data_IF_832330376031
#
_entry.id   IF_832330376031
#
_cell.length_a   1.000
_cell.length_b   1.000
_cell.length_c   1.000
_cell.angle_alpha   90.00
_cell.angle_beta   90.00
_cell.angle_gamma   90.00
#
_symmetry.space_group_name_H-M   'P 1'
#
loop_
_entity.id
_entity.type
_entity.pdbx_description
1 polymer ?
#
# COMPACT_ATOMS: atom_id res chain seq x y z
N UNK A 1 -62.05 36.07 3.06
CA UNK A 1 -61.30 36.86 3.91
C UNK A 1 -61.03 36.01 5.05
N UNK A 2 -59.54 35.55 5.80
CA UNK A 2 -58.40 35.30 4.86
C UNK A 2 -58.33 34.23 5.54
N UNK A 3 -57.16 33.66 4.41
CA UNK A 3 -56.57 31.84 5.14
C UNK A 3 -55.54 32.15 5.85
N UNK A 4 -55.44 31.64 7.19
CA UNK A 4 -54.09 31.43 8.34
C UNK A 4 -53.39 30.49 7.53
N UNK A 5 -52.07 30.67 7.18
CA UNK A 5 -51.01 30.36 7.02
C UNK A 5 -50.10 29.59 8.62
N UNK A 6 -50.45 28.18 8.32
CA UNK A 6 -49.80 27.41 9.27
C UNK A 6 -48.12 27.08 9.05
N UNK A 7 -47.32 27.55 9.47
CA UNK A 7 -45.90 27.42 9.72
C UNK A 7 -45.37 26.39 9.74
N UNK A 8 -44.56 25.27 9.22
CA UNK A 8 -44.45 24.03 8.99
C UNK A 8 -43.37 23.56 10.45
N UNK A 9 -43.51 22.98 11.70
CA UNK A 9 -42.91 22.61 12.80
C UNK A 9 -41.56 22.12 12.13
N UNK A 10 -40.65 22.67 12.66
CA UNK A 10 -38.93 22.14 12.75
C UNK A 10 -39.06 20.54 13.52
N UNK A 11 -38.53 19.88 12.77
CA UNK A 11 -38.01 18.42 13.25
C UNK A 11 -37.92 18.47 14.54
N UNK A 12 -38.49 18.02 15.68
CA UNK A 12 -37.73 17.16 16.99
C UNK A 12 -36.87 16.40 16.76
N UNK A 13 -35.40 17.22 17.80
CA UNK A 13 -34.29 15.87 17.48
C UNK A 13 -34.57 15.13 18.24
N UNK A 14 -35.46 14.10 18.34
CA UNK A 14 -35.66 12.73 18.89
C UNK A 14 -36.02 11.81 17.70
N UNK A 15 -35.10 11.47 16.84
CA UNK A 15 -35.70 10.12 16.19
C UNK A 15 -33.69 9.59 15.89
N UNK A 16 -33.27 9.74 16.87
CA UNK A 16 -31.75 8.92 17.02
C UNK A 16 -31.84 7.48 17.33
N UNK A 17 -32.25 6.66 16.41
CA UNK A 17 -32.76 4.83 16.33
C UNK A 17 -31.27 4.73 16.40
N UNK A 18 -30.52 4.47 17.72
CA UNK A 18 -29.32 3.71 18.00
C UNK A 18 -29.10 2.07 17.61
N UNK A 19 -28.83 2.37 16.26
CA UNK A 19 -27.88 1.14 16.15
C UNK A 19 -26.69 1.29 16.27
N UNK A 20 -26.31 1.27 17.07
CA UNK A 20 -24.82 1.29 17.63
C UNK A 20 -23.93 0.25 16.22
N UNK A 21 -23.59 1.19 15.68
CA UNK A 21 -22.96 0.69 14.18
C UNK A 21 -21.16 1.22 15.10
N UNK A 22 -21.04 -0.42 15.89
CA UNK A 22 -19.75 -0.63 15.99
C UNK A 22 -18.53 0.14 15.12
N UNK A 23 -17.60 0.81 15.54
CA UNK A 23 -16.97 1.67 14.65
C UNK A 23 -15.84 0.24 14.54
N UNK A 24 -15.05 -0.34 12.64
CA UNK A 24 -14.66 -1.03 12.31
C UNK A 24 -13.24 -0.97 12.17
N UNK A 25 -12.20 -1.68 12.83
CA UNK A 25 -10.81 -1.29 12.45
C UNK A 25 -10.55 -2.06 11.14
N UNK A 26 -9.93 -1.22 10.36
CA UNK A 26 -9.14 -1.22 9.38
C UNK A 26 -7.98 -0.59 8.92
N UNK A 27 -6.95 -1.96 8.83
CA UNK A 27 -5.46 -1.05 8.23
C UNK A 27 -5.34 -0.97 6.93
N UNK A 28 -5.02 0.37 6.12
CA UNK A 28 -5.13 0.26 4.86
C UNK A 28 -3.28 0.80 4.51
N UNK A 29 -2.75 0.52 3.98
CA UNK A 29 -1.30 0.70 3.20
C UNK A 29 -1.49 0.70 2.07
N UNK A 30 -1.85 2.29 1.86
CA UNK A 30 -1.81 2.96 0.91
C UNK A 30 -0.29 3.35 -0.12
N UNK A 31 0.35 1.86 -0.49
CA UNK A 31 1.97 2.16 -1.03
C UNK A 31 1.80 3.06 -2.55
N UNK A 32 2.72 3.18 -2.98
CA UNK A 32 2.69 3.39 -4.18
C UNK A 32 2.35 2.86 -5.47
N UNK A 33 2.92 1.51 -5.55
CA UNK A 33 2.74 0.47 -6.29
C UNK A 33 1.07 0.07 -5.74
N UNK A 34 0.96 -0.59 -5.03
CA UNK A 34 -0.36 -1.21 -4.41
C UNK A 34 -0.94 -0.99 -2.83
N UNK A 35 -1.95 -0.53 -3.36
CA UNK A 35 -2.79 -0.70 -1.99
C UNK A 35 -3.16 -1.92 -1.42
N UNK A 36 -3.34 -2.13 -0.32
CA UNK A 36 -3.29 -2.72 0.51
C UNK A 36 -3.87 -2.83 1.91
N UNK A 37 -5.24 -3.52 1.98
CA UNK A 37 -6.05 -3.58 3.35
C UNK A 37 -6.55 -4.71 3.97
N UNK A 38 -6.24 -4.79 5.09
CA UNK A 38 -7.02 -5.57 5.89
C UNK A 38 -8.00 -4.97 7.51
N UNK A 39 -9.22 -5.73 7.34
CA UNK A 39 -10.28 -5.45 8.19
C UNK A 39 -10.38 -6.41 9.70
N UNK A 40 -10.22 -6.03 10.84
CA UNK A 40 -10.58 -7.00 11.97
C UNK A 40 -11.65 -8.19 11.66
N UNK A 41 -12.74 -8.11 10.53
CA UNK A 41 -13.51 -9.21 10.39
C UNK A 41 -13.24 -10.17 9.60
N UNK A 42 -11.49 -10.34 9.19
CA UNK A 42 -10.87 -10.79 8.82
C UNK A 42 -11.01 -10.60 7.39
N UNK A 43 -11.36 -9.77 6.76
CA UNK A 43 -11.62 -9.33 5.24
C UNK A 43 -10.14 -8.71 4.78
N UNK A 44 -9.65 -8.98 3.54
CA UNK A 44 -8.05 -8.32 2.96
C UNK A 44 -8.33 -8.28 1.43
N UNK A 45 -7.93 -7.37 0.90
CA UNK A 45 -8.28 -7.02 -0.51
C UNK A 45 -6.41 -6.39 -0.77
N UNK A 46 -6.10 -6.23 -1.98
CA UNK A 46 -5.25 -5.15 -2.56
C UNK A 46 -5.07 -5.15 -4.09
N UNK A 47 -4.91 -4.22 -4.14
CA UNK A 47 -5.25 -3.96 -5.71
C UNK A 47 -4.25 -2.79 -5.89
N UNK A 48 -3.74 -2.28 -7.29
CA UNK A 48 -3.00 -1.24 -7.67
C UNK A 48 -3.29 -0.17 -7.68
N UNK A 49 -2.35 0.60 -6.72
CA UNK A 49 -2.77 1.75 -5.95
C UNK A 49 -2.86 2.98 -7.87
N UNK A 50 -3.61 2.62 -8.18
CA UNK A 50 -4.44 3.39 -9.71
C UNK A 50 -5.74 4.00 -9.63
N UNK A 51 -5.92 5.28 -9.74
CA UNK A 51 -7.08 5.88 -9.76
C UNK A 51 -7.06 7.03 -11.08
N UNK A 52 -8.40 7.19 -11.76
CA UNK A 52 -8.49 8.06 -12.51
C UNK A 52 -9.77 7.96 -12.94
N UNK A 53 -10.33 9.49 -12.96
CA UNK A 53 -11.19 9.34 -13.85
C UNK A 53 -11.63 8.38 -15.30
N UNK A 54 -12.65 7.93 -15.90
CA UNK A 54 -12.87 7.20 -16.98
C UNK A 54 -12.66 7.98 -18.18
N UNK A 55 -11.51 7.55 -19.22
CA UNK A 55 -11.53 7.99 -20.17
C UNK A 55 -12.48 8.29 -21.23
N UNK A 56 -13.00 9.03 -22.31
CA UNK A 56 -13.79 9.08 -23.27
C UNK A 56 -13.74 7.83 -23.93
N UNK A 57 -15.23 6.94 -23.77
CA UNK A 57 -15.37 5.95 -24.98
C UNK A 57 -15.89 6.32 -26.02
N UNK A 58 -15.97 5.39 -27.01
CA UNK A 58 -17.01 5.05 -27.87
C UNK A 58 -18.13 4.24 -27.44
N UNK A 59 -19.30 4.83 -27.21
CA UNK A 59 -20.50 3.85 -26.54
C UNK A 59 -20.86 2.83 -27.38
N UNK A 60 -20.30 1.41 -27.08
CA UNK A 60 -20.87 0.16 -27.60
C UNK A 60 -21.48 -1.04 -26.66
N UNK A 61 -22.64 0.02 -26.28
CA UNK A 61 -24.08 -0.38 -25.44
C UNK A 61 -23.30 -1.28 -24.18
N UNK A 62 -23.76 -2.50 -24.09
CA UNK A 62 -23.68 -3.66 -23.09
C UNK A 62 -22.37 -3.97 -23.40
N UNK A 63 -21.67 -4.16 -23.78
CA UNK A 63 -20.20 -4.89 -24.99
C UNK A 63 -18.96 -4.03 -23.91
N UNK A 64 -19.40 -2.95 -23.81
CA UNK A 64 -18.21 -1.78 -23.14
C UNK A 64 -18.21 -1.21 -21.94
N UNK A 65 -18.90 -1.83 -20.92
CA UNK A 65 -19.20 -1.62 -19.40
C UNK A 65 -17.88 -1.41 -18.95
N UNK A 66 -17.35 -0.56 -18.35
CA UNK A 66 -15.85 -0.57 -17.44
C UNK A 66 -16.36 -0.65 -16.09
N UNK A 67 -15.81 -1.78 -15.04
CA UNK A 67 -16.55 -1.64 -13.74
C UNK A 67 -16.08 -0.14 -12.87
N UNK A 68 -16.79 0.14 -13.08
CA UNK A 68 -16.60 2.05 -12.33
C UNK A 68 -16.69 1.94 -10.81
N UNK A 69 -15.79 2.69 -9.96
CA UNK A 69 -16.70 2.76 -8.72
C UNK A 69 -16.43 4.92 -8.57
N UNK A 70 -18.18 4.69 -7.71
CA UNK A 70 -18.20 6.07 -7.65
C UNK A 70 -18.10 6.61 -6.12
N UNK A 71 -17.59 8.10 -6.64
CA UNK A 71 -17.19 8.32 -4.80
C UNK A 71 -18.10 9.67 -5.16
N UNK A 72 -18.58 9.79 -4.47
CA UNK A 72 -19.60 10.87 -3.81
C UNK A 72 -20.12 11.02 -5.17
N UNK A 73 -20.18 10.76 -6.23
CA UNK A 73 -21.13 11.02 -7.30
C UNK A 73 -20.50 10.81 -8.60
N UNK A 74 -18.76 10.76 -8.70
CA UNK A 74 -18.19 10.72 -9.36
C UNK A 74 -17.32 9.48 -10.00
N UNK A 75 -17.62 9.20 -11.00
CA UNK A 75 -16.78 8.22 -11.64
C UNK A 75 -15.50 7.60 -11.91
N UNK A 76 -15.17 6.72 -11.33
CA UNK A 76 -13.77 6.54 -11.08
C UNK A 76 -13.12 5.00 -11.80
N UNK A 77 -11.98 4.72 -12.61
CA UNK A 77 -11.82 3.60 -13.16
C UNK A 77 -10.28 3.13 -11.44
N UNK A 78 -10.59 2.16 -10.79
CA UNK A 78 -9.39 1.81 -9.66
C UNK A 78 -8.82 0.75 -10.16
N UNK A 79 -7.54 0.80 -9.78
CA UNK A 79 -6.71 -0.75 -10.10
C UNK A 79 -6.51 -1.47 -11.27
N UNK A 80 -6.81 -2.11 -10.66
CA UNK A 80 -6.76 -3.19 -12.21
C UNK A 80 -7.25 -2.16 -13.34
N UNK A 81 -8.19 -2.04 -13.48
CA UNK A 81 -9.17 -1.37 -14.38
C UNK A 81 -8.44 -0.20 -15.00
N UNK A 82 -7.85 0.61 -14.11
CA UNK A 82 -6.73 1.80 -14.14
C UNK A 82 -5.90 2.06 -14.76
N UNK A 83 -4.93 0.66 -14.97
CA UNK A 83 -3.45 0.65 -15.03
C UNK A 83 -3.10 1.29 -16.19
N UNK A 84 -4.04 1.21 -17.68
CA UNK A 84 -3.84 1.47 -19.10
C UNK A 84 -4.01 3.45 -18.95
N UNK A 85 -4.52 4.03 -17.59
CA UNK A 85 -4.75 5.27 -17.84
C UNK A 85 -4.63 5.79 -16.69
N UNK A 86 -4.28 5.98 -15.35
CA UNK A 86 -3.90 5.92 -14.64
C UNK A 86 -2.58 6.86 -14.61
N UNK A 87 -2.28 7.83 -14.19
CA UNK A 87 -0.88 8.15 -13.77
C UNK A 87 -0.04 7.72 -12.43
N UNK A 88 0.45 6.64 -12.29
CA UNK A 88 0.74 6.60 -10.70
C UNK A 88 1.12 7.64 -9.31
N UNK A 89 1.00 7.14 -8.63
CA UNK A 89 0.45 7.82 -7.73
C UNK A 89 1.96 8.14 -6.91
N UNK A 90 2.51 9.31 -7.60
CA UNK A 90 4.07 9.68 -7.00
C UNK A 90 4.41 10.85 -5.86
N UNK A 91 3.32 11.32 -5.26
CA UNK A 91 3.18 12.39 -4.00
C UNK A 91 3.75 11.74 -3.06
N UNK A 92 4.79 12.76 -2.68
CA UNK A 92 5.70 12.83 -1.02
C UNK A 92 4.65 13.30 -0.42
N UNK A 93 3.40 13.99 -0.46
CA UNK A 93 2.70 14.37 0.33
C UNK A 93 1.49 13.77 0.58
N UNK A 94 1.49 12.73 0.72
CA UNK A 94 -0.26 12.16 1.15
C UNK A 94 -1.36 12.87 2.10
N UNK A 95 -0.65 13.88 2.69
CA UNK A 95 -1.88 14.31 3.35
C UNK A 95 -2.81 15.68 2.42
N UNK A 96 -1.67 16.29 1.03
CA UNK A 96 -2.20 16.55 0.00
C UNK A 96 -2.41 16.12 -0.99
N UNK A 97 -2.78 14.98 -0.95
CA UNK A 97 -3.11 14.05 -2.19
C UNK A 97 -4.39 13.40 -2.28
N UNK A 98 -5.40 14.19 -3.21
CA UNK A 98 -6.97 13.69 -3.34
C UNK A 98 -6.88 12.07 -3.60
N UNK A 99 -6.12 11.89 -4.04
CA UNK A 99 -6.51 10.28 -4.70
C UNK A 99 -5.75 9.28 -3.84
N UNK A 100 -4.98 9.38 -3.04
CA UNK A 100 -4.28 9.27 -2.39
C UNK A 100 -5.27 8.64 -0.79
N UNK A 101 -5.85 9.40 -0.19
CA UNK A 101 -7.40 9.64 0.51
C UNK A 101 -8.29 8.68 -0.09
N UNK A 102 -8.69 9.28 -1.38
CA UNK A 102 -9.86 8.54 -2.37
C UNK A 102 -9.81 6.70 -1.89
N UNK A 103 -8.29 6.21 -2.62
CA UNK A 103 -8.17 5.21 -2.22
C UNK A 103 -7.87 4.67 -1.02
N UNK A 104 -7.91 5.32 0.01
CA UNK A 104 -7.76 4.62 1.37
C UNK A 104 -8.85 4.30 1.90
N UNK A 105 -9.95 5.55 1.49
CA UNK A 105 -11.69 5.10 1.67
C UNK A 105 -12.29 3.84 0.85
N UNK A 106 -12.20 3.81 -0.82
CA UNK A 106 -12.06 2.74 -1.26
C UNK A 106 -11.85 1.19 -1.24
N UNK A 107 -10.60 1.21 -0.19
CA UNK A 107 -9.96 0.07 -0.10
C UNK A 107 -11.40 -0.23 1.79
N UNK A 108 -11.49 0.49 2.09
CA UNK A 108 -12.17 0.14 3.65
C UNK A 108 -13.81 0.05 2.86
N UNK A 109 -14.72 0.46 1.56
CA UNK A 109 -15.61 0.11 0.81
C UNK A 109 -15.63 -1.52 0.52
N UNK A 110 -14.04 -1.43 -0.25
CA UNK A 110 -14.12 -3.42 -0.77
C UNK A 110 -14.36 -3.94 0.16
N UNK A 111 -13.57 -3.93 1.77
CA UNK A 111 -13.70 -4.84 2.76
C UNK A 111 -15.29 -4.72 3.49
N UNK A 112 -16.16 -3.87 2.79
CA UNK A 112 -17.38 -4.13 3.26
C UNK A 112 -17.45 -3.07 3.96
N UNK A 113 -16.87 -2.09 4.65
CA UNK A 113 -16.64 -1.24 5.15
C UNK A 113 -18.51 -0.15 5.34
N UNK A 114 -19.23 -0.03 6.09
CA UNK A 114 -20.32 0.86 5.88
C UNK A 114 -20.17 1.55 7.20
N UNK A 115 -20.28 3.07 7.57
CA UNK A 115 -20.28 3.48 8.69
C UNK A 115 -19.22 4.20 9.10
N UNK A 116 -18.70 4.47 10.48
CA UNK A 116 -18.35 5.08 10.94
C UNK A 116 -16.58 3.91 11.36
N UNK A 117 -15.13 4.34 10.90
CA UNK A 117 -14.51 2.86 11.27
C UNK A 117 -13.33 4.08 11.81
N UNK A 118 -12.17 2.90 12.54
CA UNK A 118 -11.45 3.59 12.87
C UNK A 118 -9.99 3.08 12.29
N UNK A 119 -9.41 3.87 11.31
CA UNK A 119 -8.03 4.28 10.94
C UNK A 119 -6.74 3.30 11.33
N UNK A 120 -6.02 2.05 10.97
CA UNK A 120 -4.38 2.83 10.96
C UNK A 120 -4.04 3.03 9.42
N UNK A 121 -3.33 3.64 9.30
CA UNK A 121 -2.03 3.70 8.34
C UNK A 121 -0.77 4.54 8.36
N UNK A 122 -0.01 4.37 7.15
CA UNK A 122 1.80 4.57 7.59
C UNK A 122 2.03 5.47 6.42
N UNK A 123 3.42 5.35 6.35
CA UNK A 123 4.17 6.93 6.35
C UNK A 123 5.50 5.98 5.76
N UNK A 124 6.15 6.06 4.78
CA UNK A 124 7.37 5.61 4.48
C UNK A 124 8.57 6.39 5.92
N UNK A 125 9.28 5.33 6.05
CA UNK A 125 10.14 5.94 7.59
C UNK A 125 10.31 6.96 7.39
N UNK A 126 11.37 7.65 6.40
CA UNK A 126 11.75 8.71 6.48
C UNK A 126 11.08 10.01 5.46
N UNK A 127 9.30 9.78 5.86
CA UNK A 127 8.19 11.09 5.81
C UNK A 127 7.71 11.06 7.64
N UNK A 128 7.65 10.28 7.68
CA UNK A 128 7.04 10.08 8.96
C UNK A 128 7.01 10.68 10.44
N UNK A 129 8.24 11.69 10.50
CA UNK A 129 8.42 12.72 11.53
C UNK A 129 7.57 13.93 11.27
N UNK A 130 8.17 13.77 10.06
CA UNK A 130 7.53 15.56 9.75
C UNK A 130 5.88 15.54 9.03
N UNK A 131 5.58 14.33 8.65
CA UNK A 131 4.46 14.41 7.69
C UNK A 131 2.81 13.31 8.75
N UNK A 132 3.53 12.89 9.53
CA UNK A 132 2.18 11.88 10.18
C UNK A 132 1.01 12.55 11.35
N UNK A 133 1.16 14.16 11.38
CA UNK A 133 -0.11 14.94 12.10
C UNK A 133 -0.71 15.34 10.29
N UNK A 134 0.13 16.15 9.80
CA UNK A 134 -0.83 16.24 8.47
C UNK A 134 -2.01 15.47 7.94
N UNK A 135 -1.05 13.65 7.58
CA UNK A 135 -1.71 13.01 7.32
C UNK A 135 -2.96 12.65 7.90
N UNK A 136 -2.91 12.43 9.80
CA UNK A 136 -3.77 12.38 10.49
C UNK A 136 -4.95 13.12 10.12
N UNK A 137 -4.65 14.39 10.53
CA UNK A 137 -5.68 15.48 10.36
C UNK A 137 -6.45 15.76 8.98
N UNK A 138 -5.80 14.96 8.16
CA UNK A 138 -6.63 15.04 6.30
C UNK A 138 -7.46 13.78 6.53
N UNK A 139 -7.19 12.56 6.98
CA UNK A 139 -7.81 11.89 7.15
C UNK A 139 -8.95 11.73 8.36
N UNK A 140 -9.04 12.48 8.86
CA UNK A 140 -9.77 12.65 10.61
C UNK A 140 -11.11 13.13 10.22
N UNK A 141 -12.08 12.19 9.98
CA UNK A 141 -13.33 13.13 9.60
C UNK A 141 -13.84 12.69 8.18
N UNK A 142 -12.83 12.58 7.27
CA UNK A 142 -12.68 12.30 6.18
C UNK A 142 -13.60 11.22 5.71
N UNK A 143 -14.87 11.59 4.67
CA UNK A 143 -16.00 10.99 4.52
C UNK A 143 -16.21 10.90 3.31
N UNK A 144 -16.85 9.73 2.88
CA UNK A 144 -17.21 9.43 1.12
C UNK A 144 -18.56 8.77 1.66
N UNK A 145 -19.31 8.92 0.12
CA UNK A 145 -20.33 8.08 -0.62
C UNK A 145 -19.47 7.07 -1.42
N UNK A 146 -19.42 5.74 -1.30
CA UNK A 146 -18.55 4.96 -2.53
C UNK A 146 -19.62 4.05 -2.83
N UNK A 147 -19.64 3.97 -4.08
CA UNK A 147 -20.60 2.96 -4.35
C UNK A 147 -19.40 1.79 -5.18
N UNK A 148 -19.35 0.70 -5.05
CA UNK A 148 -18.73 -0.08 -6.07
C UNK A 148 -19.25 -0.96 -6.98
N UNK A 149 -19.03 -1.38 -7.98
CA UNK A 149 -19.68 -2.41 -9.30
C UNK A 149 -20.92 -3.79 -8.31
N UNK A 150 -21.88 -3.51 -8.59
CA UNK A 150 -22.85 -4.28 -8.15
C UNK A 150 -23.19 -4.60 -6.80
N UNK A 151 -23.15 -3.24 -5.90
CA UNK A 151 -23.55 -3.07 -4.94
C UNK A 151 -23.86 -2.08 -4.13
N UNK A 152 -24.82 -1.77 -3.38
CA UNK A 152 -25.30 -0.43 -2.85
C UNK A 152 -24.17 0.64 -2.36
N UNK A 153 -24.73 1.86 -2.20
CA UNK A 153 -23.80 3.14 -1.81
C UNK A 153 -23.24 2.99 -0.54
N UNK A 154 -21.96 2.61 0.01
CA UNK A 154 -21.83 2.54 1.15
C UNK A 154 -21.27 3.87 1.58
N UNK A 155 -21.66 4.67 2.74
CA UNK A 155 -21.38 5.79 2.95
C UNK A 155 -20.67 5.64 4.66
N UNK A 156 -19.24 6.13 4.52
CA UNK A 156 -18.10 5.81 4.96
C UNK A 156 -17.27 7.03 5.58
N UNK A 157 -16.78 7.27 7.17
CA UNK A 157 -16.38 8.00 7.61
C UNK A 157 -14.76 7.56 8.36
N UNK A 158 -14.06 8.41 8.82
CA UNK A 158 -13.15 8.10 9.70
C UNK A 158 -12.69 8.77 10.70
N UNK A 159 -13.23 7.95 11.72
CA UNK A 159 -13.21 8.17 13.36
C UNK A 159 -12.33 8.40 14.10
N UNK A 160 -11.70 7.79 14.33
CA UNK A 160 -9.86 7.63 14.76
C UNK A 160 -8.73 7.10 13.47
N UNK A 161 -7.28 7.69 13.69
CA UNK A 161 -7.01 8.01 13.03
C UNK A 161 -5.29 7.60 13.75
N UNK A 162 -4.81 6.50 13.62
CA UNK A 162 -3.72 6.08 13.64
C UNK A 162 -2.32 6.12 12.42
N UNK A 163 -1.45 6.90 12.62
CA UNK A 163 -0.27 6.89 11.35
C UNK A 163 0.71 6.35 12.32
N UNK A 164 1.15 5.10 11.94
CA UNK A 164 2.58 4.57 11.72
C UNK A 164 3.62 4.73 10.73
N UNK A 165 4.74 3.93 11.21
CA UNK A 165 5.94 4.48 10.50
C UNK A 165 5.72 3.13 9.72
N UNK A 166 6.53 2.94 8.49
CA UNK A 166 6.39 1.60 7.65
C UNK A 166 7.93 0.96 7.79
N UNK A 167 7.91 -0.44 7.79
CA UNK A 167 8.73 -1.01 7.86
C UNK A 167 8.76 -1.24 9.30
N UNK A 168 8.46 -0.23 10.20
CA UNK A 168 8.59 -0.60 11.60
C UNK A 168 7.29 -1.24 12.46
N UNK A 169 6.50 -1.15 11.66
CA UNK A 169 4.92 -1.79 11.56
C UNK A 169 5.24 -3.47 11.01
N UNK A 170 5.85 -3.36 9.82
CA UNK A 170 6.44 -4.50 9.42
C UNK A 170 6.83 -5.20 9.96
N UNK A 171 7.70 -5.53 10.98
CA UNK A 171 9.02 -5.70 11.63
C UNK A 171 8.11 -6.45 12.95
N UNK A 172 7.14 -5.52 13.22
CA UNK A 172 6.31 -5.70 14.85
C UNK A 172 5.93 -6.69 14.42
N UNK A 173 5.04 -7.06 13.20
CA UNK A 173 4.12 -8.03 12.39
C UNK A 173 4.84 -9.20 12.48
N UNK A 174 5.68 -9.00 12.04
CA UNK A 174 6.55 -10.31 11.43
C UNK A 174 7.68 -10.68 12.51
N UNK A 175 8.69 -10.18 13.45
CA UNK A 175 9.31 -10.64 14.30
C UNK A 175 8.68 -10.93 15.91
N UNK A 176 7.72 -12.52 16.17
CA UNK A 176 6.81 -12.68 16.72
C UNK A 176 7.75 -13.80 17.63
N UNK A 177 7.14 -13.95 18.74
CA UNK A 177 7.32 -14.94 19.33
C UNK A 177 8.42 -14.75 20.62
N UNK A 178 8.51 -15.75 22.18
CA UNK A 178 9.63 -15.30 22.35
C UNK A 178 11.42 -15.48 21.60
N UNK A 179 12.31 -14.82 22.41
CA UNK A 179 13.69 -14.90 22.12
C UNK A 179 14.32 -15.34 23.83
N UNK A 180 15.54 -15.81 23.51
CA UNK A 180 16.23 -16.63 24.89
C UNK A 180 17.29 -15.18 25.12
N UNK A 181 18.06 -14.56 24.21
CA UNK A 181 19.01 -13.66 24.40
C UNK A 181 18.33 -12.79 23.52
N UNK A 182 19.10 -11.13 23.40
CA UNK A 182 19.22 -10.47 22.14
C UNK A 182 19.19 -10.71 21.41
N UNK A 183 18.19 -9.92 20.08
CA UNK A 183 18.85 -10.63 18.84
C UNK A 183 18.49 -9.67 17.97
N UNK A 184 19.49 -8.94 16.89
CA UNK A 184 19.39 -7.84 16.20
C UNK A 184 19.40 -8.26 14.83
N UNK A 185 17.93 -7.81 13.90
CA UNK A 185 17.84 -7.98 13.08
C UNK A 185 17.52 -6.70 11.98
N UNK A 186 18.14 -6.40 11.03
CA UNK A 186 17.81 -5.77 9.93
C UNK A 186 16.73 -5.82 9.24
N UNK A 187 15.37 -5.06 9.51
CA UNK A 187 14.29 -5.24 8.83
C UNK A 187 14.37 -4.31 7.68
N UNK A 188 14.18 -5.18 6.10
CA UNK A 188 14.30 -4.49 4.84
C UNK A 188 13.15 -4.49 4.08
N UNK A 189 12.08 -3.65 3.99
CA UNK A 189 10.74 -3.65 3.42
C UNK A 189 11.11 -2.78 1.76
N UNK A 190 11.00 -3.99 0.75
CA UNK A 190 11.46 -3.65 -0.21
C UNK A 190 9.98 -3.29 -1.40
N UNK A 191 9.25 -1.78 -1.36
CA UNK A 191 8.44 -1.55 -2.12
C UNK A 191 8.26 -1.39 -3.60
N UNK A 192 7.57 -0.77 -3.88
CA UNK A 192 7.43 -0.81 -5.65
C UNK A 192 8.49 0.68 -5.90
N UNK A 193 8.71 1.62 -4.92
CA UNK A 193 9.41 2.93 -5.43
C UNK A 193 10.56 2.89 -4.72
N UNK A 194 10.33 2.53 -3.78
CA UNK A 194 11.60 2.97 -2.17
C UNK A 194 11.57 1.11 -1.16
N UNK A 195 12.92 1.51 -0.71
CA UNK A 195 13.38 0.08 0.37
C UNK A 195 13.61 0.80 1.56
N UNK A 196 12.82 0.58 2.31
CA UNK A 196 12.90 0.98 3.61
C UNK A 196 13.64 0.22 4.51
N UNK A 197 14.24 0.43 5.50
CA UNK A 197 15.08 -0.63 6.47
C UNK A 197 15.34 0.36 7.78
N UNK A 198 15.23 -0.20 8.26
CA UNK A 198 15.67 -0.60 10.00
C UNK A 198 16.35 -1.38 10.81
N UNK A 199 17.55 -1.28 12.14
CA UNK A 199 17.44 -1.62 12.90
C UNK A 199 16.90 -2.40 14.19
N UNK A 200 16.33 -3.74 14.31
CA UNK A 200 15.51 -4.04 15.51
C UNK A 200 16.05 -4.73 16.31
N UNK A 201 15.69 -4.20 17.49
CA UNK A 201 16.78 -5.43 18.34
C UNK A 201 15.41 -6.00 19.48
N UNK A 202 15.71 -7.13 19.59
CA UNK A 202 14.30 -8.44 20.07
C UNK A 202 15.25 -8.60 21.47
N UNK A 203 14.16 -8.02 22.66
CA UNK A 203 14.42 -8.82 23.97
C UNK A 203 14.10 -9.96 24.11
N UNK A 204 14.33 -11.03 25.52
CA UNK A 204 13.59 -11.92 26.04
C UNK A 204 12.62 -11.06 27.58
N UNK A 205 12.89 -9.60 27.71
CA UNK A 205 12.47 -9.30 28.56
C UNK A 205 11.83 -8.07 28.85
N UNK A 206 11.90 -7.36 27.47
CA UNK A 206 11.62 -6.22 27.58
C UNK A 206 11.53 -5.71 26.12
N UNK A 207 10.47 -4.73 26.14
CA UNK A 207 10.02 -4.17 24.63
C UNK A 207 11.17 -4.03 23.45
N UNK A 208 10.55 -4.35 22.29
CA UNK A 208 11.32 -4.48 21.00
C UNK A 208 12.09 -2.96 20.52
N UNK A 209 13.01 -2.79 20.68
CA UNK A 209 13.82 -1.56 20.26
C UNK A 209 13.96 -1.19 18.92
N UNK A 210 14.00 0.09 18.31
CA UNK A 210 14.39 0.01 16.86
C UNK A 210 15.70 1.16 17.10
N UNK A 211 16.11 1.10 16.04
CA UNK A 211 17.91 1.89 16.03
C UNK A 211 17.45 2.86 15.08
N UNK A 212 16.72 4.10 15.94
CA UNK A 212 16.09 5.43 14.73
C UNK A 212 16.97 5.75 13.89
N UNK A 213 18.31 6.24 14.67
CA UNK A 213 19.90 6.59 13.91
C UNK A 213 19.91 5.72 12.75
N UNK A 214 19.82 4.37 12.69
CA UNK A 214 20.11 3.60 11.55
C UNK A 214 18.96 3.03 10.82
N UNK A 215 18.48 3.95 10.62
CA UNK A 215 17.15 3.49 10.17
C UNK A 215 16.92 4.52 9.22
N UNK A 216 16.15 4.34 7.77
CA UNK A 216 16.65 5.13 6.17
C UNK A 216 15.34 4.64 5.25
N UNK A 217 15.71 4.90 4.13
CA UNK A 217 14.42 4.56 3.12
C UNK A 217 15.99 5.44 1.84
N UNK A 218 16.01 4.12 0.61
CA UNK A 218 16.53 4.68 -0.22
C UNK A 218 15.37 4.11 -1.41
N UNK A 219 15.58 5.62 -2.49
CA UNK A 219 14.86 5.85 -3.43
C UNK A 219 15.00 4.16 -4.67
N UNK A 220 15.13 3.14 -4.33
CA UNK A 220 15.46 2.07 -4.98
C UNK A 220 14.06 1.19 -4.79
N UNK A 221 13.51 0.55 -5.53
CA UNK A 221 12.56 -0.27 -5.67
C UNK A 221 11.91 -0.93 -6.72
N UNK A 222 11.18 -2.01 -6.85
CA UNK A 222 10.38 -2.69 -8.04
C UNK A 222 10.25 -1.79 -9.51
N UNK A 223 10.25 -0.66 -9.18
CA UNK A 223 9.80 0.04 -10.20
C UNK A 223 10.97 0.27 -11.21
N UNK A 224 12.17 0.17 -10.41
CA UNK A 224 13.67 0.14 -11.61
C UNK A 224 13.95 -0.84 -11.93
N UNK A 225 13.23 -1.91 -11.62
CA UNK A 225 13.31 -3.18 -12.40
C UNK A 225 12.47 -3.41 -13.87
N UNK A 226 11.58 -2.91 -13.74
CA UNK A 226 9.85 -2.73 -14.71
C UNK A 226 10.88 -1.65 -15.73
N UNK A 227 11.15 -0.40 -15.21
CA UNK A 227 11.51 0.95 -16.27
C UNK A 227 12.87 0.11 -17.14
N UNK A 228 13.84 -1.04 -16.73
CA UNK A 228 14.85 -1.26 -17.49
C UNK A 228 13.97 -2.73 -18.24
N UNK A 229 13.57 -3.55 -17.71
CA UNK A 229 12.90 -3.84 -18.81
C UNK A 229 11.91 -3.82 -19.71
N UNK A 230 11.15 -3.12 -19.60
CA UNK A 230 10.67 -2.22 -20.66
C UNK A 230 11.69 -1.47 -21.73
N UNK A 231 12.50 -0.82 -21.29
CA UNK A 231 13.52 0.10 -22.19
C UNK A 231 14.12 -1.29 -23.39
N UNK A 232 14.69 -2.63 -22.57
CA UNK A 232 15.23 -3.70 -22.84
C UNK A 232 14.11 -4.61 -23.93
N UNK A 233 13.18 -4.35 -23.75
CA UNK A 233 11.67 -5.16 -24.71
C UNK A 233 11.06 -4.22 -26.02
N UNK A 234 11.65 -2.71 -25.48
CA UNK A 234 11.43 -1.70 -26.37
C UNK A 234 12.53 -1.79 -27.60
N UNK A 235 13.82 -1.80 -26.67
CA UNK A 235 15.00 -1.79 -27.81
C UNK A 235 15.38 -3.29 -28.19
N UNK A 236 14.96 -4.77 -27.58
CA UNK A 236 14.87 -5.97 -28.48
C UNK A 236 13.67 -6.11 -29.85
N UNK A 237 12.53 -5.60 -29.35
CA UNK A 237 11.32 -5.49 -30.53
C UNK A 237 10.64 -4.92 -31.36
N UNK A 238 11.61 -3.16 -30.72
CA UNK A 238 10.73 -2.32 -31.47
C UNK A 238 9.23 -1.83 -31.18
N UNK A 239 8.59 -2.02 -30.14
CA UNK A 239 7.53 -1.94 -29.73
C UNK A 239 7.28 -1.21 -28.52
N UNK A 240 6.71 -0.03 -28.33
CA UNK A 240 6.09 0.83 -26.97
C UNK A 240 5.47 -0.07 -26.28
N UNK A 241 5.88 0.00 -24.90
CA UNK A 241 5.18 -0.87 -23.64
C UNK A 241 5.03 0.04 -23.03
N UNK A 242 3.76 -0.28 -21.53
CA UNK A 242 3.20 0.27 -20.99
C UNK A 242 4.04 -0.23 -19.78
N UNK A 243 4.92 0.97 -18.93
CA UNK A 243 5.82 0.41 -17.53
C UNK A 243 4.41 -0.70 -16.58
N UNK A 244 3.26 -0.35 -16.36
CA UNK A 244 2.26 -1.01 -15.43
C UNK A 244 2.20 -2.15 -16.33
N UNK A 245 1.80 -2.34 -17.55
CA UNK A 245 1.65 -3.40 -18.16
C UNK A 245 2.56 -4.70 -17.82
N UNK A 246 3.73 -4.02 -18.25
CA UNK A 246 4.87 -4.97 -18.18
C UNK A 246 5.72 -5.23 -16.71
N UNK A 247 4.89 -4.96 -15.51
CA UNK A 247 5.05 -5.53 -14.08
C UNK A 247 4.01 -6.01 -13.87
N UNK A 248 2.83 -6.64 -13.84
CA UNK A 248 2.11 -7.89 -14.00
C UNK A 248 1.92 -8.76 -14.43
N UNK A 249 2.90 -8.93 -16.16
CA UNK A 249 2.66 -10.04 -16.85
C UNK A 249 3.67 -11.02 -17.03
N UNK A 250 3.81 -12.49 -16.39
CA UNK A 250 4.64 -13.37 -16.71
C UNK A 250 5.22 -13.57 -18.56
N UNK A 251 4.20 -13.04 -19.71
CA UNK A 251 4.99 -13.26 -20.55
C UNK A 251 4.20 -12.27 -21.64
N UNK A 252 5.11 -11.76 -22.62
CA UNK A 252 3.97 -11.05 -23.97
C UNK A 252 4.22 -11.91 -25.07
N UNK A 253 2.93 -11.57 -25.98
CA UNK A 253 3.01 -12.03 -26.95
C UNK A 253 3.60 -10.96 -28.30
N UNK A 254 4.92 -11.55 -28.83
CA UNK A 254 5.27 -10.61 -29.98
C UNK A 254 5.27 -11.04 -30.91
N UNK A 255 4.06 -10.55 -31.89
CA UNK A 255 4.19 -10.91 -33.74
C UNK A 255 3.76 -12.48 -33.62
N UNK A 256 2.97 -12.96 -32.27
CA UNK A 256 2.51 -14.33 -32.73
C UNK A 256 3.26 -15.36 -31.63
N UNK A 257 4.46 -14.57 -31.05
CA UNK A 257 5.67 -15.70 -30.30
C UNK A 257 5.06 -15.33 -28.98
N UNK A 258 5.26 -16.44 -27.69
CA UNK A 258 4.76 -16.43 -26.39
C UNK A 258 6.22 -16.17 -26.00
N UNK A 259 6.61 -14.60 -25.33
CA UNK A 259 7.71 -14.42 -24.52
C UNK A 259 7.72 -14.97 -23.38
N UNK A 260 8.49 -15.54 -22.21
CA UNK A 260 8.59 -15.54 -21.01
C UNK A 260 9.07 -14.24 -20.41
N UNK A 261 8.39 -13.52 -19.46
CA UNK A 261 9.34 -12.69 -19.00
C UNK A 261 10.32 -12.37 -17.87
N UNK A 262 10.56 -13.63 -17.14
CA UNK A 262 11.10 -14.16 -16.14
C UNK A 262 12.67 -14.15 -16.31
N UNK A 263 13.06 -14.32 -17.47
CA UNK A 263 14.74 -14.49 -17.94
C UNK A 263 15.30 -13.32 -18.03
N UNK A 264 14.32 -12.57 -18.76
CA UNK A 264 14.38 -11.07 -19.11
C UNK A 264 14.70 -9.78 -17.45
N UNK A 265 13.97 -9.93 -16.81
CA UNK A 265 13.57 -9.27 -15.29
C UNK A 265 14.79 -10.13 -14.29
N UNK A 266 14.80 -11.06 -14.32
CA UNK A 266 16.10 -11.54 -13.52
C UNK A 266 17.59 -11.18 -13.17
N UNK A 267 17.71 -10.88 -14.39
CA UNK A 267 19.58 -9.83 -14.52
C UNK A 267 18.74 -8.38 -14.00
N UNK A 268 18.19 -7.82 -14.12
CA UNK A 268 17.71 -6.26 -13.22
C UNK A 268 17.37 -6.41 -11.63
N UNK A 269 16.62 -7.38 -11.61
CA UNK A 269 16.41 -8.01 -9.75
C UNK A 269 17.72 -8.47 -9.44
N UNK A 270 18.31 -9.09 -9.65
CA UNK A 270 20.17 -9.08 -9.37
C UNK A 270 21.01 -7.97 -9.24
N UNK A 271 20.55 -6.94 -10.23
CA UNK A 271 21.19 -5.71 -10.03
C UNK A 271 20.57 -4.62 -9.07
N UNK A 272 19.53 -4.62 -9.12
CA UNK A 272 18.98 -4.06 -7.63
C UNK A 272 18.88 -4.69 -6.71
N UNK A 273 19.39 -6.33 -6.67
CA UNK A 273 19.86 -6.20 -5.10
C UNK A 273 21.07 -6.15 -4.79
N UNK A 274 22.04 -5.99 -5.57
CA UNK A 274 23.44 -5.48 -5.37
C UNK A 274 23.59 -4.17 -4.65
N UNK A 275 22.71 -3.50 -5.63
CA UNK A 275 22.58 -1.74 -5.04
C UNK A 275 22.03 -2.07 -3.77
N UNK A 276 20.72 -2.48 -3.65
CA UNK A 276 20.26 -2.60 -2.20
C UNK A 276 21.69 -2.34 -0.96
N UNK A 277 21.65 -3.87 -1.50
CA UNK A 277 22.99 -4.13 -0.13
C UNK A 277 24.25 -3.03 -0.11
N UNK A 278 24.71 -2.65 -1.65
CA UNK A 278 26.30 -1.15 -1.68
C UNK A 278 25.69 0.04 -0.39
N UNK A 279 24.01 -0.08 -1.08
CA UNK A 279 23.81 1.41 0.00
C UNK A 279 23.55 0.92 1.34
N UNK A 280 23.01 0.01 1.64
CA UNK A 280 23.01 -0.75 3.18
C UNK A 280 24.51 -0.77 3.57
N UNK A 281 25.46 -1.47 3.20
CA UNK A 281 26.99 -1.16 3.18
C UNK A 281 27.45 0.08 3.92
N UNK A 282 26.71 1.18 2.60
CA UNK A 282 27.50 2.54 3.18
C UNK A 282 27.16 2.88 4.16
N UNK A 283 25.67 2.84 4.63
CA UNK A 283 24.87 3.66 5.48
C UNK A 283 25.18 3.07 6.84
N UNK A 284 25.07 1.59 6.77
CA UNK A 284 25.06 1.20 8.46
C UNK A 284 26.96 0.21 8.23
N UNK A 285 27.97 0.46 7.81
CA UNK A 285 29.07 -0.12 7.87
C UNK A 285 28.88 -1.45 8.77
N UNK A 286 29.83 -1.48 9.47
CA UNK A 286 30.28 -2.61 10.23
C UNK A 286 29.20 -3.15 11.15
N UNK A 287 28.22 -2.29 11.28
CA UNK A 287 26.91 -3.30 11.93
C UNK A 287 25.89 -4.15 11.48
N UNK A 288 26.21 -3.98 9.77
CA UNK A 288 25.65 -4.95 9.30
C UNK A 288 26.31 -6.14 9.14
N UNK A 289 27.74 -6.63 9.25
CA UNK A 289 28.27 -7.75 9.44
C UNK A 289 28.11 -8.17 11.16
N UNK A 290 27.28 -7.55 12.05
CA UNK A 290 27.07 -7.79 13.18
C UNK A 290 25.61 -8.15 13.63
N UNK A 291 24.85 -7.96 12.40
CA UNK A 291 23.33 -8.75 12.72
C UNK A 291 23.46 -10.54 13.44
N UNK A 292 22.31 -10.66 13.46
CA UNK A 292 21.46 -11.68 13.56
C UNK A 292 20.76 -12.04 12.54
N UNK A 293 20.13 -11.42 11.69
CA UNK A 293 19.65 -11.93 10.70
C UNK A 293 19.30 -10.33 9.90
N UNK A 294 18.77 -11.05 8.40
CA UNK A 294 17.82 -10.08 7.51
C UNK A 294 16.49 -10.10 7.54
N UNK A 295 15.80 -9.68 8.09
CA UNK A 295 14.33 -9.77 7.48
C UNK A 295 13.77 -9.38 6.66
N UNK A 296 13.21 -10.03 5.66
CA UNK A 296 12.80 -9.34 4.38
C UNK A 296 11.68 -9.12 3.83
N UNK A 297 10.83 -8.05 3.83
CA UNK A 297 9.54 -7.53 4.01
C UNK A 297 9.31 -6.90 2.27
N UNK A 298 7.69 -6.35 2.38
CA UNK A 298 7.13 -6.04 1.31
C UNK A 298 6.76 -7.07 -0.09
N UNK A 299 6.42 -6.45 -1.47
CA UNK A 299 5.85 -7.45 -2.16
C UNK A 299 7.11 -7.41 -3.18
N UNK A 300 8.28 -6.22 -3.36
CA UNK A 300 9.13 -6.31 -3.95
C UNK A 300 10.29 -7.48 -3.03
N UNK A 301 10.13 -7.73 -1.99
CA UNK A 301 10.98 -8.19 -0.90
C UNK A 301 10.97 -10.17 -1.38
N UNK A 302 10.02 -10.13 -1.74
CA UNK A 302 9.01 -11.95 -2.21
C UNK A 302 10.42 -11.94 -3.27
N UNK A 303 10.36 -11.20 -4.27
CA UNK A 303 10.69 -11.23 -5.99
C UNK A 303 12.19 -10.97 -6.01
N UNK A 304 12.78 -10.34 -4.42
CA UNK A 304 14.58 -9.76 -5.03
C UNK A 304 14.60 -10.96 -3.60
N UNK A 305 14.11 -12.19 -3.09
CA UNK A 305 14.38 -12.85 -2.19
C UNK A 305 15.59 -13.36 -2.38
N UNK A 306 15.87 -14.50 -3.60
CA UNK A 306 16.57 -15.42 -3.96
C UNK A 306 18.00 -14.77 -4.31
N UNK A 307 17.73 -13.07 -4.62
CA UNK A 307 18.91 -12.37 -5.68
C UNK A 307 19.47 -11.86 -3.60
N UNK A 308 18.96 -11.84 -2.62
CA UNK A 308 19.46 -11.01 -1.47
C UNK A 308 19.50 -12.32 -0.70
N UNK A 309 19.37 -13.39 -1.07
CA UNK A 309 19.88 -14.23 -0.17
C UNK A 309 21.16 -14.86 -0.43
N UNK A 310 21.71 -14.49 -1.40
CA UNK A 310 23.25 -14.66 -1.91
C UNK A 310 23.78 -13.88 -1.65
N UNK A 311 23.74 -12.43 -1.23
CA UNK A 311 24.24 -11.55 -0.21
C UNK A 311 23.98 -11.36 0.68
N UNK A 312 23.02 -11.79 1.77
CA UNK A 312 22.78 -11.86 2.82
C UNK A 312 22.43 -13.37 3.44
N UNK A 313 23.13 -14.18 3.64
CA UNK A 313 23.37 -15.65 3.77
C UNK A 313 22.31 -16.19 5.15
N UNK A 314 21.75 -14.79 5.92
CA UNK A 314 21.42 -14.78 6.80
C UNK A 314 19.88 -14.16 6.80
N UNK A 315 19.73 -13.95 5.70
CA UNK A 315 18.26 -13.34 5.07
C UNK A 315 16.93 -14.60 5.36
N UNK A 316 15.83 -14.13 6.12
CA UNK A 316 14.72 -14.61 6.10
C UNK A 316 13.70 -13.62 5.30
N UNK A 317 12.75 -14.54 4.93
CA UNK A 317 11.59 -14.17 4.11
C UNK A 317 10.33 -14.06 4.99
N UNK A 318 9.60 -12.61 5.63
CA UNK A 318 8.33 -12.90 6.14
C UNK A 318 7.53 -13.83 5.36
N UNK A 319 6.71 -14.36 6.34
CA UNK A 319 5.78 -15.61 5.94
C UNK A 319 4.46 -14.69 5.61
N UNK A 320 4.31 -13.28 5.69
CA UNK A 320 3.10 -12.68 4.96
C UNK A 320 3.84 -11.44 4.25
N UNK A 321 5.25 -11.40 4.32
CA UNK A 321 6.22 -10.04 4.01
C UNK A 321 5.53 -8.69 3.12
N UNK A 322 4.23 -9.06 1.91
CA UNK A 322 3.72 -8.39 1.34
C UNK A 322 2.41 -7.68 2.52
N UNK A 323 2.47 -7.53 3.41
CA UNK A 323 1.21 -7.66 4.33
C UNK A 323 1.60 -7.33 5.45
N UNK A 324 3.20 -7.41 5.80
CA UNK A 324 3.28 -7.09 7.14
C UNK A 324 3.12 -5.60 7.85
N UNK A 325 3.01 -4.24 6.79
CA UNK A 325 2.84 -3.53 7.49
C UNK A 325 1.32 -2.88 7.64
N UNK A 326 0.60 -3.50 6.69
CA UNK A 326 -1.30 -3.63 6.95
C UNK A 326 -1.02 -4.52 8.06
N UNK A 327 -0.54 -5.54 8.71
CA UNK A 327 -0.56 -6.31 10.01
C UNK A 327 -0.16 -5.42 10.80
N UNK A 328 0.91 -5.16 10.69
CA UNK A 328 1.38 -3.96 11.99
C UNK A 328 0.17 -3.13 12.78
N UNK A 329 -0.39 -2.23 11.21
CA UNK A 329 -1.09 -1.26 11.69
C UNK A 329 -2.47 -2.00 12.42
N UNK A 330 -2.83 -3.06 12.08
CA UNK A 330 -3.84 -3.51 12.48
C UNK A 330 -3.64 -4.58 13.76
N UNK A 331 -2.77 -4.58 14.28
CA UNK A 331 -2.28 -4.67 16.04
C UNK A 331 -2.52 -3.85 16.39
N UNK A 332 -2.18 -2.34 15.82
CA UNK A 332 -1.84 -1.04 16.77
C UNK A 332 -3.56 -0.77 16.49
N UNK A 333 -4.42 -0.93 16.43
CA UNK A 333 -5.64 -0.32 16.44
C UNK A 333 -6.52 -1.49 17.42
#
# INVERSE_FOLDING_TARGET
MSPHFAMPSAPSLTDRTQASTRSVNVAVDCGHGYTKALSQAGGRIMFPSLICPPPPRVDLGEFGQAALVTIDGQPFLIGEPARRHATPLWSRDKAADPETLRLILVAAAQLGVTGPLQLATGLPLSWFGAQRHALRDALLGYAATVTLPDRPPQRLWIDRVKVLPQAAAGALAALTGPVTRPETWLDLDVGYRTTDYLIVTRYPDRPMEIATELAGSLELGMHAVTQELVRQCESTYGLAFDESELESLDSLTIRGDRVALAPLRTPYQDRLATRIHDELRLRLGAQLDRLDGVLVLGGGGHALYPSLQRLFPQCLLGSEAQWANAHGYLLAL
#
